data_IF_825949136750
#
_entry.id   IF_825949136750
#
_cell.length_a   1.000
_cell.length_b   1.000
_cell.length_c   1.000
_cell.angle_alpha   90.00
_cell.angle_beta   90.00
_cell.angle_gamma   90.00
#
_symmetry.space_group_name_H-M   'P 1'
#
loop_
_entity.id
_entity.type
_entity.pdbx_description
1 polymer ?
#
# COMPACT_ATOMS: atom_id res chain seq x y z
N UNK A 1 0.81 10.29 -0.65
CA UNK A 1 1.93 9.43 -2.02
C UNK A 1 0.98 8.47 -2.53
N UNK A 2 1.48 8.41 -3.65
CA UNK A 2 0.78 7.48 -4.63
C UNK A 2 1.31 6.32 -4.22
N UNK A 3 0.23 5.32 -4.18
CA UNK A 3 0.33 4.05 -3.47
C UNK A 3 -0.21 2.72 -4.97
N UNK A 4 0.27 2.17 -5.31
CA UNK A 4 -0.58 0.86 -5.76
C UNK A 4 -0.53 -0.29 -5.26
N UNK A 5 -1.24 -1.11 -4.41
CA UNK A 5 -1.49 -2.06 -3.96
C UNK A 5 -1.81 -3.56 -4.45
N UNK A 6 -1.21 -4.51 -4.66
CA UNK A 6 -0.70 -5.60 -5.30
C UNK A 6 -2.23 -6.22 -5.71
N UNK A 7 -2.31 -6.60 -6.78
CA UNK A 7 -4.53 -7.21 -7.09
C UNK A 7 -4.40 -8.64 -5.94
N UNK A 8 -3.33 -9.32 -6.05
CA UNK A 8 -3.98 -10.78 -5.44
C UNK A 8 -3.71 -10.47 -3.94
N UNK A 9 -3.24 -9.45 -3.62
CA UNK A 9 -3.70 -9.34 -2.28
C UNK A 9 -5.00 -9.12 -1.30
N UNK A 10 -5.43 -9.99 -0.80
CA UNK A 10 -7.30 -10.43 -0.01
C UNK A 10 -7.27 -9.31 0.20
N UNK A 11 -6.90 -7.97 1.02
CA UNK A 11 -7.36 -6.76 1.73
C UNK A 11 -6.91 -5.76 0.64
N UNK A 12 -6.70 -5.51 -0.64
CA UNK A 12 -5.95 -4.58 -1.32
C UNK A 12 -7.00 -3.60 -0.54
N UNK A 13 -8.52 -4.04 -1.32
CA UNK A 13 -9.47 -2.89 -1.59
C UNK A 13 -9.82 -2.22 -0.11
N UNK A 14 -9.74 -2.69 0.73
CA UNK A 14 -9.95 -2.30 2.37
C UNK A 14 -9.17 -1.54 2.61
N UNK A 15 -8.01 -2.40 2.16
CA UNK A 15 -6.45 -1.24 2.52
C UNK A 15 -6.17 -0.56 1.76
N UNK A 16 -6.55 0.19 0.38
CA UNK A 16 -6.46 0.72 -0.03
C UNK A 16 -7.59 2.37 0.13
N UNK A 17 -8.77 1.25 0.67
CA UNK A 17 -9.67 2.42 1.19
C UNK A 17 -9.44 3.03 2.40
N UNK A 18 -8.44 2.06 3.45
CA UNK A 18 -8.00 3.13 4.65
C UNK A 18 -6.89 3.78 4.18
N UNK A 19 -6.60 3.45 3.25
CA UNK A 19 -5.14 4.83 2.98
C UNK A 19 -5.68 5.62 2.36
N UNK A 20 -6.83 6.23 1.49
CA UNK A 20 -7.03 6.99 1.00
C UNK A 20 -8.45 7.80 1.90
N UNK A 21 -8.58 7.07 3.28
CA UNK A 21 -8.88 8.02 4.49
C UNK A 21 -7.93 8.68 5.03
N UNK A 22 -7.09 8.34 5.11
CA UNK A 22 -5.63 9.31 5.55
C UNK A 22 -4.86 10.41 4.90
N UNK A 23 -5.88 9.89 3.77
CA UNK A 23 -5.29 11.42 2.50
C UNK A 23 -4.01 10.70 1.57
N UNK A 24 -3.70 9.68 1.32
CA UNK A 24 -3.12 9.40 0.23
C UNK A 24 -3.70 8.95 -0.61
N UNK A 25 -2.85 8.72 -1.99
CA UNK A 25 -3.90 8.60 -3.85
C UNK A 25 -3.91 7.40 -3.70
N UNK A 26 -3.91 6.39 -3.31
CA UNK A 26 -4.17 4.65 -2.88
C UNK A 26 -4.65 3.92 -3.92
N UNK A 27 -4.67 3.66 -4.91
CA UNK A 27 -5.73 2.45 -5.89
C UNK A 27 -5.24 0.91 -5.98
N UNK A 28 -5.77 0.02 -6.31
CA UNK A 28 -5.57 -1.13 -6.38
C UNK A 28 -4.97 -1.59 -7.82
N UNK A 29 -3.68 -2.25 -8.04
CA UNK A 29 -3.17 -2.42 -9.33
C UNK A 29 -3.40 -3.20 -9.98
N UNK A 30 -2.75 -3.57 -11.35
CA UNK A 30 -2.86 -4.53 -12.32
C UNK A 30 -1.75 -5.53 -11.73
N UNK A 31 -0.89 -5.74 -10.86
CA UNK A 31 0.11 -6.50 -10.58
C UNK A 31 0.29 -6.99 -9.34
N UNK A 32 1.17 -8.10 -9.29
CA UNK A 32 1.22 -8.88 -7.92
C UNK A 32 2.08 -7.51 -6.85
N UNK A 33 2.81 -6.93 -7.72
CA UNK A 33 3.85 -5.96 -6.72
C UNK A 33 2.94 -5.03 -5.97
N UNK A 34 3.70 -4.43 -5.02
CA UNK A 34 3.09 -3.10 -4.32
C UNK A 34 4.48 -1.63 -4.79
N UNK A 35 3.83 -0.35 -4.92
CA UNK A 35 4.56 0.85 -5.37
C UNK A 35 4.50 2.00 -4.28
N UNK A 36 4.87 2.88 -4.18
CA UNK A 36 4.99 3.94 -3.27
C UNK A 36 5.67 5.14 -4.56
N UNK A 37 4.90 5.81 -5.01
CA UNK A 37 5.45 7.11 -5.64
C UNK A 37 6.37 6.27 -7.05
N UNK A 38 5.65 5.06 -7.64
CA UNK A 38 6.12 4.75 -8.66
C UNK A 38 7.26 3.62 -8.64
N UNK A 39 8.05 3.40 -6.72
CA UNK A 39 9.24 2.39 -6.76
C UNK A 39 8.64 1.44 -6.48
N UNK A 40 8.81 0.14 -6.85
CA UNK A 40 8.68 -0.89 -6.47
C UNK A 40 8.89 -1.44 -5.22
N UNK A 41 8.06 -1.49 -3.96
CA UNK A 41 8.62 -1.84 -2.89
C UNK A 41 9.63 -3.36 -2.22
N UNK A 42 9.07 -4.32 -3.32
CA UNK A 42 10.22 -5.47 -3.64
C UNK A 42 11.42 -5.30 -3.78
N UNK A 43 12.08 -4.35 -4.71
CA UNK A 43 13.49 -3.81 -4.57
C UNK A 43 13.96 -2.73 -3.70
N UNK A 44 12.88 -1.91 -3.55
CA UNK A 44 13.44 -0.62 -2.72
C UNK A 44 13.06 -0.75 -0.62
N UNK A 45 14.02 -0.62 0.05
CA UNK A 45 14.06 -0.68 1.41
C UNK A 45 13.37 0.00 1.88
N UNK A 46 13.45 1.33 1.66
CA UNK A 46 13.10 2.46 1.83
C UNK A 46 11.36 2.65 1.97
N UNK A 47 10.99 2.29 0.50
CA UNK A 47 9.61 2.24 0.21
C UNK A 47 8.61 0.49 0.84
N UNK A 48 9.49 -0.25 0.70
CA UNK A 48 9.16 -1.34 1.63
C UNK A 48 8.26 -1.39 3.20
N UNK A 49 9.90 -0.37 3.69
CA UNK A 49 9.54 0.24 5.31
C UNK A 49 8.47 1.17 5.62
N UNK A 50 7.96 2.37 4.75
CA UNK A 50 6.89 2.48 4.68
C UNK A 50 5.47 2.24 4.40
N UNK A 51 5.47 1.14 3.53
CA UNK A 51 4.29 0.54 2.88
C UNK A 51 4.40 -0.57 4.55
N UNK A 52 5.08 -1.35 4.98
CA UNK A 52 4.86 -1.91 6.32
C UNK A 52 4.71 -0.79 7.72
N UNK A 53 4.46 -0.08 7.69
CA UNK A 53 4.27 0.98 8.73
C UNK A 53 2.63 1.56 8.63
N UNK A 54 2.62 1.80 7.32
CA UNK A 54 0.66 1.82 6.56
C UNK A 54 -0.20 0.52 6.51
N UNK A 55 0.71 -0.35 7.06
CA UNK A 55 -0.03 -1.85 6.91
C UNK A 55 0.08 -2.23 8.37
N UNK A 56 0.64 -2.14 9.40
CA UNK A 56 0.90 -2.22 10.71
C UNK A 56 -0.07 -1.17 11.47
N UNK A 57 0.14 0.24 10.88
CA UNK A 57 -1.29 1.22 11.30
C UNK A 57 -2.27 0.63 11.00
N UNK A 58 -2.78 -0.06 10.15
CA UNK A 58 -3.99 -0.56 9.36
C UNK A 58 -4.67 -1.67 10.47
N UNK A 59 -3.62 -2.58 10.66
CA UNK A 59 -4.08 -3.61 11.29
C UNK A 59 -4.02 -3.10 12.96
N UNK A 60 -3.61 -2.35 13.55
CA UNK A 60 -4.00 -2.07 14.66
C UNK A 60 -4.75 -1.03 15.21
N UNK A 61 -5.25 -0.43 14.22
CA UNK A 61 -6.55 0.65 14.57
C UNK A 61 -7.82 -0.12 14.30
N UNK A 62 -7.99 -1.07 13.27
CA UNK A 62 -9.25 -1.79 12.67
C UNK A 62 -9.72 -2.62 13.80
#
# INVERSE_FOLDING_TARGET
MKIEIAVDHHEADEFVSFLNGEGHDAHVGESTGNFIDGVCTSHDVDASDELNKLWDWYCNIG
#
